data_IF_205887379338
#
_entry.id   IF_205887379338
#
_cell.length_a   1.000
_cell.length_b   1.000
_cell.length_c   1.000
_cell.angle_alpha   90.00
_cell.angle_beta   90.00
_cell.angle_gamma   90.00
#
_symmetry.space_group_name_H-M   'P 1'
#
loop_
_entity.id
_entity.type
_entity.pdbx_description
1 polymer ?
2 polymer ?
3 non-polymer ?
4 non-polymer ?
5 water ?
#
# COMPACT_ATOMS: atom_id res chain seq x y z
N UNK A 8 -13.41 27.00 29.19
CA UNK A 8 -12.51 25.96 28.67
C UNK A 8 -12.25 26.14 27.18
N UNK A 9 -11.40 27.10 26.82
CA UNK A 9 -11.08 27.41 25.44
C UNK A 9 -9.70 26.88 25.08
N UNK A 10 -9.60 26.23 23.91
CA UNK A 10 -8.31 25.74 23.44
C UNK A 10 -7.29 26.87 23.31
N UNK A 11 -6.09 26.61 23.80
CA UNK A 11 -4.95 27.47 23.51
C UNK A 11 -3.69 26.63 23.62
N UNK A 12 -2.82 26.71 22.60
CA UNK A 12 -1.65 25.87 22.58
C UNK A 12 -0.58 26.50 21.69
N UNK A 13 0.67 26.10 21.91
CA UNK A 13 1.79 26.43 21.05
C UNK A 13 2.31 25.14 20.45
N UNK A 14 2.52 25.13 19.14
CA UNK A 14 2.89 23.90 18.44
C UNK A 14 4.05 24.20 17.50
N UNK A 15 4.99 23.25 17.40
CA UNK A 15 6.02 23.33 16.38
C UNK A 15 5.38 23.22 15.00
N UNK A 16 5.60 24.23 14.16
CA UNK A 16 4.90 24.30 12.88
C UNK A 16 5.17 23.06 12.03
N UNK A 17 6.43 22.62 11.95
CA UNK A 17 6.76 21.48 11.11
C UNK A 17 6.01 20.23 11.54
N UNK A 18 5.81 20.07 12.85
CA UNK A 18 5.05 18.92 13.35
C UNK A 18 3.60 19.01 12.93
N UNK A 19 3.00 20.20 13.02
CA UNK A 19 1.59 20.34 12.64
C UNK A 19 1.41 20.16 11.13
N UNK A 20 2.35 20.66 10.33
CA UNK A 20 2.28 20.44 8.88
C UNK A 20 2.21 18.95 8.55
N UNK A 21 3.03 18.14 9.22
CA UNK A 21 3.06 16.71 8.89
C UNK A 21 1.74 16.03 9.26
N UNK A 22 1.22 16.30 10.46
CA UNK A 22 -0.07 15.75 10.87
C UNK A 22 -1.19 16.17 9.93
N UNK A 23 -1.20 17.43 9.50
CA UNK A 23 -2.24 17.88 8.59
C UNK A 23 -2.11 17.23 7.22
N UNK A 24 -0.89 16.90 6.79
CA UNK A 24 -0.72 16.15 5.56
C UNK A 24 -1.48 14.85 5.58
N UNK A 25 -1.46 14.15 6.72
CA UNK A 25 -2.19 12.90 6.84
C UNK A 25 -3.69 13.15 6.83
N UNK A 26 -4.12 14.23 7.50
CA UNK A 26 -5.53 14.56 7.54
C UNK A 26 -6.06 14.87 6.14
N UNK A 27 -5.28 15.62 5.34
CA UNK A 27 -5.72 15.93 3.99
C UNK A 27 -5.91 14.66 3.17
N UNK A 28 -5.06 13.65 3.37
CA UNK A 28 -5.19 12.48 2.52
C UNK A 28 -6.38 11.61 2.90
N UNK A 29 -7.01 11.86 4.05
CA UNK A 29 -8.23 11.14 4.43
C UNK A 29 -9.41 11.65 3.63
N UNK A 30 -9.58 12.97 3.54
CA UNK A 30 -10.69 13.55 2.79
C UNK A 30 -10.22 13.99 1.41
N UNK A 37 -20.54 17.20 4.41
CA UNK A 37 -20.05 18.52 4.82
C UNK A 37 -19.13 18.42 6.03
N UNK A 38 -19.48 17.54 6.98
CA UNK A 38 -18.66 17.35 8.16
C UNK A 38 -17.31 16.73 7.85
N UNK A 39 -17.20 15.99 6.73
CA UNK A 39 -15.92 15.39 6.37
C UNK A 39 -14.88 16.43 5.99
N UNK A 40 -15.30 17.66 5.68
CA UNK A 40 -14.38 18.73 5.31
C UNK A 40 -13.68 19.34 6.51
N UNK A 41 -14.03 18.95 7.72
CA UNK A 41 -13.51 19.59 8.91
C UNK A 41 -12.55 18.66 9.65
N UNK A 42 -11.68 19.26 10.45
CA UNK A 42 -10.80 18.53 11.35
C UNK A 42 -11.11 18.95 12.78
N UNK A 43 -11.13 17.99 13.69
CA UNK A 43 -11.37 18.28 15.09
C UNK A 43 -10.03 18.38 15.81
N UNK A 44 -9.84 19.46 16.57
CA UNK A 44 -8.63 19.71 17.34
C UNK A 44 -8.98 19.72 18.82
N UNK A 45 -8.30 18.86 19.59
CA UNK A 45 -8.55 18.70 21.02
C UNK A 45 -7.24 18.86 21.77
N UNK A 46 -7.16 19.88 22.61
CA UNK A 46 -5.98 20.14 23.42
C UNK A 46 -6.24 19.63 24.83
N UNK A 47 -5.44 18.65 25.27
CA UNK A 47 -5.68 18.00 26.55
C UNK A 47 -4.44 17.22 26.95
N UNK A 48 -4.01 17.37 28.19
CA UNK A 48 -2.96 16.53 28.79
C UNK A 48 -1.69 16.52 27.95
N UNK A 49 -1.19 17.72 27.62
CA UNK A 49 0.07 17.88 26.93
C UNK A 49 0.07 17.55 25.45
N UNK A 50 -1.08 17.26 24.86
CA UNK A 50 -1.15 16.81 23.48
C UNK A 50 -2.23 17.53 22.71
N UNK A 51 -2.00 17.66 21.41
CA UNK A 51 -3.04 18.04 20.47
C UNK A 51 -3.52 16.78 19.76
N UNK A 52 -4.81 16.49 19.86
CA UNK A 52 -5.40 15.37 19.13
C UNK A 52 -6.13 15.91 17.91
N UNK A 53 -5.78 15.39 16.74
CA UNK A 53 -6.40 15.81 15.49
C UNK A 53 -7.20 14.64 14.93
N UNK A 54 -8.49 14.85 14.70
CA UNK A 54 -9.38 13.81 14.22
C UNK A 54 -9.93 14.17 12.84
N UNK A 55 -9.87 13.19 11.92
CA UNK A 55 -10.30 13.33 10.53
C UNK A 55 -11.11 12.10 10.14
N UNK A 56 -12.15 12.28 9.34
CA UNK A 56 -12.96 11.12 8.97
C UNK A 56 -13.60 11.32 7.60
N UNK A 57 -13.82 10.21 6.91
CA UNK A 57 -14.66 10.18 5.73
C UNK A 57 -15.64 9.01 5.90
N UNK A 58 -16.20 8.54 4.80
CA UNK A 58 -17.19 7.47 4.87
C UNK A 58 -16.61 6.15 5.38
N UNK A 59 -15.30 5.93 5.20
CA UNK A 59 -14.71 4.62 5.46
C UNK A 59 -13.60 4.62 6.50
N UNK A 60 -13.04 5.78 6.83
CA UNK A 60 -11.85 5.92 7.66
C UNK A 60 -12.12 6.87 8.81
N UNK A 61 -11.53 6.58 9.95
CA UNK A 61 -11.45 7.53 11.06
C UNK A 61 -10.01 7.58 11.52
N UNK A 62 -9.41 8.77 11.46
CA UNK A 62 -8.01 8.97 11.81
C UNK A 62 -7.91 9.88 13.02
N UNK A 63 -7.18 9.43 14.04
CA UNK A 63 -6.90 10.22 15.23
C UNK A 63 -5.40 10.25 15.46
N UNK A 64 -4.83 11.44 15.49
CA UNK A 64 -3.39 11.62 15.67
C UNK A 64 -3.15 12.47 16.91
N UNK A 65 -2.20 12.06 17.73
CA UNK A 65 -1.80 12.86 18.90
C UNK A 65 -0.37 13.32 18.72
N UNK A 66 -0.14 14.62 18.86
CA UNK A 66 1.20 15.20 18.80
C UNK A 66 1.42 16.04 20.06
N UNK A 67 2.63 15.98 20.60
CA UNK A 67 2.94 16.77 21.78
C UNK A 67 2.97 18.25 21.43
N UNK A 68 2.32 19.08 22.26
CA UNK A 68 2.32 20.52 22.10
C UNK A 68 2.41 21.13 23.50
N UNK A 69 2.54 22.45 23.54
CA UNK A 69 2.41 23.18 24.79
C UNK A 69 0.94 23.52 24.98
N UNK A 70 0.26 22.78 25.87
CA UNK A 70 -1.16 23.03 26.11
C UNK A 70 -1.26 24.14 27.16
N UNK A 71 -1.67 25.32 26.73
CA UNK A 71 -1.85 26.45 27.61
C UNK A 71 -3.25 26.48 28.21
N UNK A 72 -4.24 26.01 27.46
CA UNK A 72 -5.60 25.88 27.95
C UNK A 72 -6.28 24.76 27.20
N UNK A 73 -7.00 23.90 27.91
CA UNK A 73 -7.59 22.72 27.27
C UNK A 73 -8.93 23.09 26.65
N UNK A 74 -9.23 22.47 25.52
CA UNK A 74 -10.50 22.72 24.84
C UNK A 74 -10.51 22.01 23.51
N UNK A 75 -11.63 22.15 22.79
CA UNK A 75 -11.77 21.50 21.49
C UNK A 75 -12.47 22.44 20.52
N UNK A 76 -12.04 22.41 19.26
CA UNK A 76 -12.66 23.15 18.18
C UNK A 76 -12.65 22.27 16.93
N UNK A 77 -13.44 22.66 15.94
CA UNK A 77 -13.30 22.07 14.61
C UNK A 77 -13.23 23.20 13.59
N UNK A 78 -12.48 22.94 12.52
CA UNK A 78 -12.18 23.97 11.52
C UNK A 78 -11.94 23.26 10.20
N UNK A 79 -12.08 24.01 9.10
CA UNK A 79 -11.81 23.47 7.76
C UNK A 79 -10.42 22.87 7.67
N UNK A 80 -10.33 21.61 7.23
CA UNK A 80 -9.03 20.96 7.08
C UNK A 80 -8.19 21.67 6.03
N UNK A 81 -8.79 21.96 4.89
CA UNK A 81 -8.05 22.60 3.79
C UNK A 81 -7.52 23.98 4.18
N UNK A 82 -8.36 24.81 4.79
CA UNK A 82 -7.93 26.16 5.14
C UNK A 82 -6.80 26.12 6.16
N UNK A 83 -6.97 25.33 7.23
CA UNK A 83 -5.91 25.19 8.23
C UNK A 83 -4.62 24.69 7.61
N UNK A 84 -4.70 23.63 6.81
CA UNK A 84 -3.50 23.08 6.19
C UNK A 84 -2.84 24.07 5.24
N UNK A 85 -3.63 24.73 4.41
CA UNK A 85 -3.07 25.68 3.43
C UNK A 85 -2.32 26.80 4.12
N UNK A 86 -2.86 27.30 5.23
CA UNK A 86 -2.23 28.40 5.94
C UNK A 86 -0.96 27.93 6.64
N UNK A 87 -1.04 26.83 7.38
CA UNK A 87 0.05 26.41 8.23
C UNK A 87 1.29 26.04 7.40
N UNK A 88 1.07 25.41 6.23
CA UNK A 88 2.22 25.03 5.42
C UNK A 88 2.87 26.22 4.69
N UNK A 89 2.30 27.42 4.79
CA UNK A 89 2.93 28.63 4.27
C UNK A 89 3.52 29.52 5.35
N UNK A 90 3.49 29.08 6.61
CA UNK A 90 3.99 29.98 7.65
C UNK A 90 5.46 29.69 7.95
N UNK A 91 6.32 30.71 8.00
CA UNK A 91 7.75 30.46 8.23
C UNK A 91 8.15 30.36 9.68
N UNK A 92 7.25 30.68 10.61
CA UNK A 92 7.52 30.60 12.03
C UNK A 92 7.78 29.16 12.46
N UNK A 93 8.79 28.97 13.32
CA UNK A 93 9.06 27.64 13.84
C UNK A 93 7.99 27.18 14.83
N UNK A 94 7.29 28.11 15.48
CA UNK A 94 6.15 27.79 16.34
C UNK A 94 4.96 28.68 16.00
N UNK A 95 3.76 28.14 16.21
CA UNK A 95 2.51 28.85 16.08
C UNK A 95 1.73 28.79 17.38
N UNK A 96 1.03 29.87 17.73
CA UNK A 96 0.04 29.83 18.80
C UNK A 96 -1.33 29.68 18.17
N UNK A 97 -2.08 28.68 18.63
CA UNK A 97 -3.48 28.50 18.27
C UNK A 97 -4.33 28.87 19.47
N UNK A 98 -5.28 29.80 19.28
CA UNK A 98 -6.15 30.25 20.37
C UNK A 98 -7.60 30.24 19.88
N UNK A 99 -8.43 29.45 20.56
CA UNK A 99 -9.87 29.55 20.38
C UNK A 99 -10.40 30.85 21.00
N UNK A 100 -11.07 31.67 20.20
CA UNK A 100 -11.63 32.93 20.67
C UNK A 100 -13.14 32.79 20.88
N UNK A 101 -13.70 33.79 21.54
CA UNK A 101 -15.09 33.72 21.99
C UNK A 101 -16.07 33.53 20.83
N UNK A 102 -15.88 34.27 19.74
CA UNK A 102 -16.91 34.33 18.69
C UNK A 102 -16.78 33.20 17.69
N UNK A 103 -16.56 31.97 18.17
CA UNK A 103 -16.45 30.79 17.32
C UNK A 103 -15.43 31.03 16.20
N UNK A 104 -14.20 31.35 16.62
CA UNK A 104 -13.11 31.58 15.70
C UNK A 104 -11.84 31.03 16.33
N UNK A 105 -10.98 30.49 15.47
CA UNK A 105 -9.66 30.01 15.85
C UNK A 105 -8.64 31.02 15.35
N UNK A 106 -7.84 31.56 16.26
CA UNK A 106 -6.75 32.44 15.88
C UNK A 106 -5.49 31.61 15.70
N UNK A 107 -4.82 31.79 14.56
CA UNK A 107 -3.50 31.23 14.33
C UNK A 107 -2.54 32.40 14.28
N UNK A 108 -1.57 32.41 15.16
CA UNK A 108 -0.68 33.57 15.31
C UNK A 108 0.76 33.14 15.08
N UNK A 109 1.41 33.77 14.11
CA UNK A 109 2.85 33.78 14.01
C UNK A 109 3.41 35.10 14.51
N UNK A 110 4.71 35.30 14.29
CA UNK A 110 5.38 36.47 14.82
C UNK A 110 4.82 37.75 14.23
N UNK A 111 4.62 37.79 12.92
CA UNK A 111 4.17 39.01 12.27
C UNK A 111 2.80 38.89 11.62
N UNK A 112 2.16 37.72 11.69
CA UNK A 112 0.91 37.50 10.97
C UNK A 112 -0.08 36.78 11.86
N UNK A 113 -1.36 36.98 11.56
CA UNK A 113 -2.46 36.39 12.32
C UNK A 113 -3.58 36.00 11.38
N UNK A 114 -4.14 34.81 11.58
CA UNK A 114 -5.26 34.29 10.80
C UNK A 114 -6.39 33.95 11.76
N UNK A 115 -7.61 34.40 11.45
CA UNK A 115 -8.78 34.04 12.25
C UNK A 115 -9.71 33.21 11.40
N UNK A 116 -9.92 31.95 11.78
CA UNK A 116 -10.71 31.01 11.01
C UNK A 116 -12.03 30.74 11.70
N UNK A 117 -13.12 30.70 10.93
CA UNK A 117 -14.40 30.30 11.48
C UNK A 117 -14.34 28.85 11.94
N UNK A 118 -14.89 28.57 13.11
CA UNK A 118 -14.97 27.22 13.63
C UNK A 118 -16.40 26.71 13.54
N UNK A 119 -16.52 25.41 13.56
CA UNK A 119 -17.84 24.81 13.54
C UNK A 119 -18.07 24.06 14.85
N UNK A 120 -19.32 23.85 15.24
CA UNK A 120 -19.59 23.22 16.55
C UNK A 120 -18.93 21.85 16.66
N UNK A 121 -18.23 21.65 17.77
CA UNK A 121 -17.61 20.35 18.07
C UNK A 121 -18.69 19.26 18.17
N UNK A 122 -19.89 19.63 18.60
CA UNK A 122 -20.94 18.64 18.77
C UNK A 122 -21.50 18.13 17.46
N UNK A 123 -21.17 18.77 16.33
CA UNK A 123 -21.55 18.27 15.02
C UNK A 123 -20.50 17.34 14.41
N UNK A 124 -19.35 17.18 15.04
CA UNK A 124 -18.30 16.35 14.49
C UNK A 124 -18.46 14.91 15.00
N UNK A 125 -18.44 13.92 14.12
CA UNK A 125 -18.72 12.55 14.57
C UNK A 125 -17.59 11.98 15.42
N UNK A 126 -17.98 11.22 16.43
CA UNK A 126 -17.02 10.47 17.22
C UNK A 126 -16.69 9.14 16.54
N UNK A 127 -15.57 8.55 16.94
CA UNK A 127 -15.12 7.29 16.35
C UNK A 127 -15.95 6.14 16.88
N UNK A 128 -16.25 5.16 16.02
CA UNK A 128 -16.88 3.93 16.46
C UNK A 128 -15.83 3.04 17.14
N UNK A 129 -16.24 1.85 17.55
CA UNK A 129 -15.41 0.97 18.35
C UNK A 129 -15.26 -0.38 17.67
N UNK A 130 -14.31 -1.16 18.16
CA UNK A 130 -14.05 -2.49 17.62
C UNK A 130 -14.08 -3.47 18.79
N UNK A 131 -14.62 -4.67 18.52
CA UNK A 131 -14.57 -5.79 19.46
C UNK A 131 -13.71 -6.81 18.73
N UNK A 132 -12.38 -6.78 18.91
CA UNK A 132 -11.51 -7.55 18.02
C UNK A 132 -11.66 -9.05 18.20
N UNK A 133 -11.62 -9.77 17.08
CA UNK A 133 -11.48 -11.21 17.15
C UNK A 133 -10.04 -11.61 17.43
N UNK A 134 -9.09 -10.86 16.87
CA UNK A 134 -7.67 -11.09 17.09
C UNK A 134 -6.97 -9.74 17.16
N UNK A 135 -5.87 -9.69 17.91
CA UNK A 135 -5.03 -8.50 18.01
C UNK A 135 -3.57 -8.93 18.10
N UNK A 136 -2.68 -8.19 17.47
CA UNK A 136 -1.26 -8.55 17.48
C UNK A 136 -0.47 -7.30 17.11
N UNK A 137 0.83 -7.37 17.36
CA UNK A 137 1.77 -6.29 17.10
C UNK A 137 2.83 -6.77 16.12
N UNK A 138 3.16 -5.95 15.13
CA UNK A 138 4.22 -6.19 14.17
C UNK A 138 4.99 -4.89 13.97
N UNK A 139 6.17 -4.98 13.37
CA UNK A 139 6.93 -3.75 13.15
C UNK A 139 6.33 -2.96 11.98
N UNK A 140 6.43 -1.63 12.08
CA UNK A 140 5.96 -0.79 10.98
C UNK A 140 6.69 -1.11 9.69
N UNK A 141 7.98 -1.41 9.78
CA UNK A 141 8.75 -1.71 8.58
C UNK A 141 8.27 -2.99 7.91
N UNK A 142 7.92 -4.02 8.70
CA UNK A 142 7.42 -5.25 8.10
C UNK A 142 6.03 -5.04 7.52
N UNK A 143 5.19 -4.25 8.19
CA UNK A 143 3.87 -3.98 7.65
C UNK A 143 3.94 -3.17 6.36
N UNK A 144 4.83 -2.19 6.32
CA UNK A 144 5.02 -1.41 5.10
C UNK A 144 5.40 -2.33 3.95
N UNK A 145 6.27 -3.30 4.21
CA UNK A 145 6.72 -4.22 3.16
C UNK A 145 5.56 -5.03 2.59
N UNK A 146 4.69 -5.58 3.45
CA UNK A 146 3.65 -6.45 2.88
C UNK A 146 2.61 -5.63 2.12
N UNK A 147 2.41 -4.38 2.50
CA UNK A 147 1.49 -3.53 1.73
C UNK A 147 2.15 -3.10 0.42
N UNK A 148 3.43 -2.72 0.47
CA UNK A 148 4.13 -2.34 -0.76
C UNK A 148 4.16 -3.50 -1.75
N UNK A 149 4.25 -4.74 -1.27
CA UNK A 149 4.32 -5.87 -2.18
C UNK A 149 2.96 -6.29 -2.73
N UNK A 150 1.86 -5.75 -2.22
CA UNK A 150 0.53 -6.21 -2.64
C UNK A 150 -0.38 -5.10 -3.13
N UNK A 151 -0.08 -3.82 -2.88
CA UNK A 151 -1.06 -2.80 -3.22
C UNK A 151 -1.23 -2.63 -4.71
N UNK A 152 -0.23 -3.01 -5.52
CA UNK A 152 -0.27 -2.72 -6.94
C UNK A 152 -1.13 -3.71 -7.74
N UNK A 153 -1.44 -4.89 -7.20
CA UNK A 153 -2.19 -5.91 -7.93
C UNK A 153 -3.63 -6.05 -7.43
N UNK A 154 -4.14 -5.06 -6.70
CA UNK A 154 -5.56 -4.98 -6.40
C UNK A 154 -6.34 -4.77 -7.68
N UNK A 155 -7.53 -5.36 -7.77
CA UNK A 155 -8.38 -5.09 -8.91
C UNK A 155 -9.02 -3.70 -8.80
N UNK A 156 -9.07 -2.99 -9.93
CA UNK A 156 -9.81 -1.76 -10.06
C UNK A 156 -11.17 -1.96 -10.71
N UNK A 157 -11.50 -3.21 -11.04
CA UNK A 157 -12.80 -3.60 -11.59
C UNK A 157 -13.83 -3.54 -10.47
N UNK A 158 -14.65 -2.49 -10.47
CA UNK A 158 -15.59 -2.28 -9.36
C UNK A 158 -16.67 -3.35 -9.28
N UNK A 159 -16.85 -4.17 -10.32
CA UNK A 159 -17.77 -5.30 -10.21
C UNK A 159 -17.18 -6.40 -9.35
N UNK A 160 -15.86 -6.62 -9.43
CA UNK A 160 -15.16 -7.58 -8.58
C UNK A 160 -14.93 -6.98 -7.20
N UNK A 161 -16.05 -6.72 -6.50
CA UNK A 161 -15.99 -6.04 -5.21
C UNK A 161 -14.97 -6.69 -4.28
N UNK A 162 -14.93 -8.02 -4.25
CA UNK A 162 -14.08 -8.71 -3.27
C UNK A 162 -12.59 -8.64 -3.64
N UNK A 163 -12.26 -8.30 -4.88
CA UNK A 163 -10.86 -8.15 -5.28
C UNK A 163 -10.37 -6.72 -5.18
N UNK A 164 -11.23 -5.77 -4.78
CA UNK A 164 -10.87 -4.35 -4.74
C UNK A 164 -10.11 -3.96 -3.48
N UNK A 165 -9.45 -4.89 -2.81
CA UNK A 165 -8.66 -4.52 -1.66
C UNK A 165 -7.57 -5.54 -1.41
N UNK A 166 -6.95 -5.41 -0.25
CA UNK A 166 -5.86 -6.30 0.16
C UNK A 166 -6.40 -7.26 1.22
N UNK A 167 -6.30 -8.56 0.94
CA UNK A 167 -6.67 -9.58 1.91
C UNK A 167 -5.60 -9.69 2.98
N UNK A 168 -5.95 -9.34 4.22
CA UNK A 168 -5.04 -9.44 5.35
C UNK A 168 -5.53 -10.59 6.22
N UNK A 169 -4.72 -11.63 6.38
CA UNK A 169 -5.22 -12.77 7.13
C UNK A 169 -4.10 -13.49 7.85
N UNK A 170 -4.46 -14.00 9.03
CA UNK A 170 -3.58 -14.85 9.83
C UNK A 170 -3.90 -16.29 9.49
N UNK A 171 -2.88 -17.04 9.09
CA UNK A 171 -3.02 -18.47 8.87
C UNK A 171 -1.78 -19.12 9.42
N UNK A 172 -1.96 -20.10 10.30
CA UNK A 172 -0.87 -20.73 11.04
C UNK A 172 -0.20 -19.62 11.84
N UNK A 173 1.11 -19.47 11.81
CA UNK A 173 1.76 -18.41 12.58
C UNK A 173 2.16 -17.22 11.71
N UNK A 174 1.57 -17.08 10.53
CA UNK A 174 1.96 -16.04 9.58
C UNK A 174 0.85 -15.03 9.40
N UNK A 175 1.24 -13.78 9.21
CA UNK A 175 0.31 -12.71 8.83
C UNK A 175 0.55 -12.39 7.36
N UNK A 176 -0.42 -12.73 6.50
CA UNK A 176 -0.31 -12.52 5.06
C UNK A 176 -1.06 -11.29 4.60
N UNK A 177 -0.49 -10.57 3.64
CA UNK A 177 -1.26 -9.72 2.75
C UNK A 177 -1.29 -10.40 1.38
N UNK A 178 -2.44 -10.39 0.73
CA UNK A 178 -2.55 -10.96 -0.62
C UNK A 178 -3.46 -10.09 -1.49
N UNK A 179 -3.13 -9.98 -2.77
CA UNK A 179 -4.02 -9.28 -3.68
C UNK A 179 -3.98 -9.95 -5.03
N UNK A 180 -5.09 -9.86 -5.76
CA UNK A 180 -5.15 -10.33 -7.14
C UNK A 180 -6.16 -9.52 -7.92
N UNK A 181 -5.92 -9.40 -9.23
CA UNK A 181 -6.92 -8.87 -10.14
C UNK A 181 -7.36 -9.92 -11.15
N UNK A 182 -6.96 -11.18 -10.95
CA UNK A 182 -7.23 -12.24 -11.89
C UNK A 182 -6.13 -12.45 -12.92
N UNK A 183 -5.25 -11.48 -13.13
CA UNK A 183 -4.13 -11.66 -14.03
C UNK A 183 -2.83 -11.91 -13.29
N UNK A 184 -2.75 -11.45 -12.05
CA UNK A 184 -1.56 -11.62 -11.23
C UNK A 184 -1.99 -11.75 -9.78
N UNK A 185 -1.13 -12.39 -9.01
CA UNK A 185 -1.33 -12.61 -7.58
C UNK A 185 -0.07 -12.13 -6.86
N UNK A 186 -0.25 -11.43 -5.75
CA UNK A 186 0.89 -10.97 -4.97
C UNK A 186 0.66 -11.41 -3.52
N UNK A 187 1.68 -12.00 -2.91
CA UNK A 187 1.57 -12.48 -1.52
C UNK A 187 2.82 -12.08 -0.76
N UNK A 188 2.65 -11.54 0.45
CA UNK A 188 3.76 -11.13 1.28
C UNK A 188 3.39 -11.34 2.75
N UNK A 189 4.31 -11.87 3.54
CA UNK A 189 3.90 -12.24 4.89
C UNK A 189 4.95 -11.94 5.94
N UNK A 190 4.49 -11.94 7.18
CA UNK A 190 5.28 -11.69 8.37
C UNK A 190 5.01 -12.85 9.34
N UNK A 191 6.06 -13.38 9.94
CA UNK A 191 5.87 -14.43 10.94
C UNK A 191 5.47 -13.83 12.28
N UNK A 192 4.44 -14.40 12.90
CA UNK A 192 4.03 -14.02 14.24
C UNK A 192 4.59 -15.04 15.21
N UNK A 193 5.08 -14.56 16.35
CA UNK A 193 5.65 -15.47 17.35
C UNK A 193 4.54 -16.23 18.09
N UNK A 194 3.63 -15.48 18.71
CA UNK A 194 2.61 -16.04 19.57
C UNK A 194 1.53 -16.78 18.75
N UNK A 195 0.83 -17.68 19.43
CA UNK A 195 -0.33 -18.34 18.83
C UNK A 195 -1.49 -17.36 18.71
N UNK A 196 -2.13 -17.37 17.54
CA UNK A 196 -3.20 -16.44 17.21
C UNK A 196 -4.19 -17.19 16.33
N UNK A 197 -5.48 -17.04 16.58
CA UNK A 197 -6.41 -17.82 15.78
C UNK A 197 -6.48 -17.28 14.36
N UNK A 198 -6.82 -18.16 13.42
CA UNK A 198 -6.91 -17.75 12.02
C UNK A 198 -8.03 -16.73 11.84
N UNK A 199 -7.75 -15.69 11.07
CA UNK A 199 -8.76 -14.66 10.84
C UNK A 199 -8.33 -13.82 9.66
N UNK A 200 -9.30 -13.32 8.91
CA UNK A 200 -8.99 -12.53 7.74
C UNK A 200 -10.01 -11.45 7.48
N UNK A 201 -9.55 -10.36 6.84
CA UNK A 201 -10.39 -9.24 6.46
C UNK A 201 -9.88 -8.75 5.12
N UNK A 202 -10.70 -7.96 4.43
CA UNK A 202 -10.27 -7.34 3.17
C UNK A 202 -10.20 -5.83 3.40
N UNK A 203 -8.99 -5.29 3.31
CA UNK A 203 -8.75 -3.87 3.54
C UNK A 203 -8.99 -3.09 2.26
N UNK A 204 -9.85 -2.06 2.27
CA UNK A 204 -10.05 -1.25 1.07
C UNK A 204 -8.77 -0.60 0.58
N UNK A 205 -8.68 -0.41 -0.74
CA UNK A 205 -7.48 0.20 -1.35
C UNK A 205 -7.12 1.52 -0.68
N UNK A 206 -8.10 2.41 -0.52
CA UNK A 206 -7.80 3.73 0.04
C UNK A 206 -7.32 3.63 1.48
N UNK A 207 -7.84 2.66 2.24
CA UNK A 207 -7.34 2.49 3.60
C UNK A 207 -5.91 1.95 3.59
N UNK A 208 -5.59 1.04 2.67
CA UNK A 208 -4.21 0.56 2.55
C UNK A 208 -3.27 1.71 2.21
N UNK A 209 -3.68 2.59 1.32
CA UNK A 209 -2.82 3.72 0.94
C UNK A 209 -2.56 4.63 2.13
N UNK A 210 -3.59 4.90 2.93
CA UNK A 210 -3.44 5.81 4.07
C UNK A 210 -2.55 5.19 5.14
N UNK A 211 -2.81 3.93 5.50
CA UNK A 211 -1.99 3.33 6.56
C UNK A 211 -0.54 3.17 6.08
N UNK A 212 -0.32 2.97 4.78
CA UNK A 212 1.05 2.87 4.31
C UNK A 212 1.80 4.19 4.49
N UNK A 213 1.15 5.30 4.17
CA UNK A 213 1.78 6.61 4.37
C UNK A 213 2.14 6.82 5.83
N UNK A 214 1.25 6.40 6.74
CA UNK A 214 1.46 6.58 8.17
C UNK A 214 2.66 5.79 8.66
N UNK A 215 2.73 4.49 8.32
CA UNK A 215 3.82 3.67 8.87
C UNK A 215 5.16 4.05 8.23
N UNK A 216 5.15 4.59 7.02
CA UNK A 216 6.39 5.01 6.38
C UNK A 216 6.89 6.36 6.87
N UNK A 217 6.09 7.10 7.62
CA UNK A 217 6.60 8.33 8.20
C UNK A 217 7.85 8.05 9.02
N UNK A 218 8.83 8.96 8.93
CA UNK A 218 10.10 8.75 9.61
C UNK A 218 9.92 8.61 11.12
N UNK A 219 8.86 9.22 11.68
CA UNK A 219 8.62 9.08 13.11
C UNK A 219 8.15 7.68 13.48
N UNK A 220 7.61 6.93 12.53
CA UNK A 220 7.01 5.64 12.80
C UNK A 220 7.73 4.45 12.18
N UNK A 221 8.56 4.66 11.15
CA UNK A 221 9.01 3.53 10.33
C UNK A 221 9.87 2.56 11.14
N UNK A 222 10.52 3.03 12.20
CA UNK A 222 11.36 2.16 13.01
C UNK A 222 10.64 1.62 14.24
N UNK A 223 9.32 1.83 14.34
CA UNK A 223 8.53 1.47 15.51
C UNK A 223 7.57 0.34 15.16
N UNK A 224 6.54 0.15 15.99
CA UNK A 224 5.62 -0.96 15.86
C UNK A 224 4.20 -0.46 15.61
N UNK A 225 3.38 -1.33 15.04
CA UNK A 225 1.97 -1.05 14.80
C UNK A 225 1.15 -2.20 15.38
N UNK A 226 0.15 -1.87 16.18
CA UNK A 226 -0.80 -2.88 16.66
C UNK A 226 -1.95 -2.97 15.67
N UNK A 227 -2.37 -4.20 15.39
CA UNK A 227 -3.43 -4.44 14.42
C UNK A 227 -4.54 -5.22 15.12
N UNK A 228 -5.78 -4.76 14.97
CA UNK A 228 -6.94 -5.39 15.59
C UNK A 228 -7.97 -5.67 14.50
N UNK A 229 -8.42 -6.92 14.41
CA UNK A 229 -9.32 -7.37 13.36
C UNK A 229 -10.64 -7.82 13.94
N UNK A 230 -11.74 -7.44 13.29
CA UNK A 230 -13.06 -8.01 13.59
C UNK A 230 -13.77 -8.27 12.28
N UNK A 231 -14.99 -8.83 12.38
CA UNK A 231 -15.77 -9.15 11.19
C UNK A 231 -16.13 -7.92 10.37
N UNK A 232 -16.18 -6.73 11.00
CA UNK A 232 -16.65 -5.56 10.27
C UNK A 232 -15.74 -4.34 10.34
N UNK A 233 -14.58 -4.44 10.99
CA UNK A 233 -13.69 -3.29 11.12
C UNK A 233 -12.26 -3.79 11.30
N UNK A 234 -11.32 -2.92 10.95
CA UNK A 234 -9.91 -3.10 11.28
C UNK A 234 -9.46 -1.82 11.97
N UNK A 235 -8.68 -1.97 13.02
CA UNK A 235 -8.14 -0.82 13.74
C UNK A 235 -6.62 -0.93 13.77
N UNK A 236 -5.95 0.14 13.37
CA UNK A 236 -4.51 0.25 13.46
C UNK A 236 -4.16 1.23 14.58
N UNK A 237 -3.19 0.85 15.41
CA UNK A 237 -2.60 1.78 16.37
C UNK A 237 -1.12 1.83 16.03
N UNK A 238 -0.71 2.90 15.37
CA UNK A 238 0.65 3.01 14.85
C UNK A 238 1.49 3.79 15.83
N UNK A 239 2.48 3.13 16.43
CA UNK A 239 3.45 3.76 17.31
C UNK A 239 2.76 4.57 18.41
N UNK A 240 1.69 3.99 18.97
CA UNK A 240 0.96 4.49 20.14
C UNK A 240 0.04 5.67 19.83
N UNK A 241 0.51 6.64 19.03
CA UNK A 241 -0.12 7.95 18.94
C UNK A 241 -0.90 8.20 17.66
N UNK A 242 -1.02 7.22 16.76
CA UNK A 242 -1.81 7.40 15.56
C UNK A 242 -2.75 6.21 15.43
N UNK A 243 -4.05 6.47 15.41
CA UNK A 243 -5.08 5.44 15.33
C UNK A 243 -5.83 5.60 14.03
N UNK A 244 -5.93 4.53 13.23
CA UNK A 244 -6.72 4.53 12.01
C UNK A 244 -7.73 3.40 12.09
N UNK A 245 -9.02 3.74 12.07
CA UNK A 245 -10.11 2.77 12.08
C UNK A 245 -10.72 2.73 10.68
N UNK A 246 -10.82 1.54 10.10
CA UNK A 246 -11.29 1.42 8.73
C UNK A 246 -12.42 0.42 8.60
N UNK A 247 -13.38 0.73 7.73
CA UNK A 247 -14.31 -0.28 7.27
C UNK A 247 -13.58 -1.31 6.41
N UNK A 248 -14.28 -2.40 6.13
CA UNK A 248 -13.75 -3.51 5.33
C UNK A 248 -14.57 -3.68 4.08
N UNK A 249 -13.99 -4.36 3.10
CA UNK A 249 -14.76 -4.83 1.95
C UNK A 249 -15.55 -6.04 2.39
N UNK A 250 -16.86 -6.02 2.16
CA UNK A 250 -17.75 -7.09 2.61
C UNK A 250 -17.82 -8.11 1.49
N UNK A 251 -16.89 -9.05 1.52
CA UNK A 251 -16.81 -10.09 0.51
C UNK A 251 -15.92 -11.19 1.04
N UNK A 252 -15.77 -12.24 0.24
CA UNK A 252 -14.89 -13.34 0.56
C UNK A 252 -13.77 -13.38 -0.47
N UNK A 253 -12.54 -13.30 -0.01
CA UNK A 253 -11.40 -13.37 -0.91
C UNK A 253 -11.29 -14.80 -1.45
N UNK A 254 -10.92 -14.97 -2.73
CA UNK A 254 -10.79 -16.32 -3.26
C UNK A 254 -9.66 -17.07 -2.58
N UNK A 255 -9.78 -18.40 -2.57
CA UNK A 255 -8.70 -19.26 -2.09
C UNK A 255 -7.64 -19.32 -3.17
N UNK A 256 -6.55 -18.58 -2.98
CA UNK A 256 -5.52 -18.43 -4.00
C UNK A 256 -4.44 -19.48 -3.91
N UNK A 257 -4.45 -20.31 -2.85
CA UNK A 257 -3.44 -21.37 -2.73
C UNK A 257 -3.40 -22.24 -3.98
N UNK A 258 -4.53 -22.43 -4.65
CA UNK A 258 -4.57 -23.21 -5.88
C UNK A 258 -3.86 -22.51 -7.04
N UNK A 259 -3.62 -21.21 -6.94
CA UNK A 259 -3.00 -20.46 -8.03
C UNK A 259 -1.49 -20.52 -8.00
N UNK A 260 -0.89 -21.08 -6.95
CA UNK A 260 0.55 -21.01 -6.74
C UNK A 260 1.18 -22.29 -7.29
N UNK A 261 2.06 -22.20 -8.28
CA UNK A 261 2.68 -23.41 -8.85
C UNK A 261 3.42 -24.22 -7.78
N UNK A 262 3.20 -25.53 -7.79
CA UNK A 262 3.81 -26.41 -6.81
C UNK A 262 5.10 -27.05 -7.29
N UNK A 263 5.43 -26.90 -8.57
CA UNK A 263 6.66 -27.46 -9.13
C UNK A 263 7.04 -26.62 -10.35
N UNK A 264 8.28 -26.80 -10.81
CA UNK A 264 8.79 -26.06 -11.95
C UNK A 264 9.69 -26.96 -12.78
N UNK A 265 9.64 -26.79 -14.09
CA UNK A 265 10.52 -27.54 -14.97
C UNK A 265 11.81 -26.77 -15.29
N UNK A 266 11.79 -25.46 -15.17
CA UNK A 266 12.98 -24.65 -15.44
C UNK A 266 12.82 -23.32 -14.73
N UNK A 267 13.93 -22.58 -14.67
CA UNK A 267 13.85 -21.26 -14.05
C UNK A 267 14.87 -20.34 -14.69
N UNK A 268 14.48 -19.08 -14.77
CA UNK A 268 15.32 -17.99 -15.22
C UNK A 268 15.80 -17.23 -13.99
N UNK A 269 17.09 -16.94 -13.92
CA UNK A 269 17.62 -16.04 -12.90
C UNK A 269 18.30 -14.89 -13.61
N UNK A 270 17.93 -13.67 -13.25
CA UNK A 270 18.41 -12.51 -14.00
C UNK A 270 18.57 -11.32 -13.08
N UNK A 271 19.55 -10.47 -13.40
CA UNK A 271 19.70 -9.20 -12.72
C UNK A 271 18.40 -8.42 -12.84
N UNK A 272 17.83 -8.04 -11.68
CA UNK A 272 16.49 -7.46 -11.66
C UNK A 272 16.45 -6.15 -12.44
N UNK A 273 17.45 -5.29 -12.26
CA UNK A 273 17.43 -3.97 -12.89
C UNK A 273 17.56 -4.07 -14.41
N UNK A 274 18.48 -4.91 -14.90
CA UNK A 274 18.62 -4.99 -16.36
C UNK A 274 17.36 -5.56 -16.98
N UNK A 275 16.71 -6.49 -16.27
CA UNK A 275 15.46 -7.07 -16.76
C UNK A 275 14.35 -6.04 -16.77
N UNK A 276 14.19 -5.30 -15.68
CA UNK A 276 13.15 -4.27 -15.61
C UNK A 276 13.39 -3.20 -16.66
N UNK A 277 14.63 -2.71 -16.76
CA UNK A 277 14.93 -1.65 -17.71
C UNK A 277 14.70 -2.10 -19.14
N UNK A 278 15.03 -3.36 -19.45
CA UNK A 278 14.87 -3.84 -20.82
C UNK A 278 13.40 -4.04 -21.17
N UNK A 279 12.62 -4.63 -20.27
CA UNK A 279 11.17 -4.73 -20.46
C UNK A 279 10.57 -3.36 -20.72
N UNK A 280 10.98 -2.35 -19.95
CA UNK A 280 10.40 -1.02 -20.12
C UNK A 280 10.72 -0.44 -21.50
N UNK A 281 11.97 -0.57 -21.95
CA UNK A 281 12.33 -0.05 -23.28
C UNK A 281 11.56 -0.75 -24.37
N UNK A 282 11.54 -2.09 -24.33
CA UNK A 282 10.93 -2.85 -25.40
C UNK A 282 9.42 -2.62 -25.44
N UNK A 283 8.79 -2.43 -24.28
CA UNK A 283 7.34 -2.26 -24.21
C UNK A 283 6.87 -0.95 -24.86
N UNK A 284 7.77 0.00 -25.07
CA UNK A 284 7.38 1.29 -25.63
C UNK A 284 6.67 1.11 -26.98
N UNK A 285 7.10 0.14 -27.78
CA UNK A 285 6.54 -0.04 -29.12
C UNK A 285 5.14 -0.65 -29.12
N UNK A 286 4.64 -1.16 -27.98
CA UNK A 286 3.36 -1.84 -28.00
C UNK A 286 2.20 -0.84 -28.01
N UNK A 287 1.03 -1.35 -28.41
CA UNK A 287 -0.20 -0.57 -28.44
C UNK A 287 -1.15 -1.12 -27.37
N UNK A 288 -2.15 -0.30 -27.02
CA UNK A 288 -3.06 -0.66 -25.94
C UNK A 288 -3.82 -1.96 -26.23
N UNK A 289 -4.06 -2.27 -27.51
CA UNK A 289 -4.79 -3.47 -27.87
C UNK A 289 -3.95 -4.74 -27.74
N UNK A 290 -2.63 -4.63 -27.56
CA UNK A 290 -1.73 -5.79 -27.47
C UNK A 290 -0.57 -5.43 -26.53
N UNK A 291 -0.88 -5.25 -25.25
CA UNK A 291 0.15 -4.91 -24.26
C UNK A 291 0.86 -6.19 -23.86
N UNK A 292 1.89 -6.54 -24.63
CA UNK A 292 2.57 -7.82 -24.48
C UNK A 292 4.02 -7.69 -24.90
N UNK A 293 4.90 -8.30 -24.11
CA UNK A 293 6.29 -8.49 -24.51
C UNK A 293 6.57 -9.99 -24.54
N UNK A 294 7.50 -10.39 -25.39
CA UNK A 294 7.85 -11.79 -25.61
C UNK A 294 9.26 -12.06 -25.06
N UNK A 295 9.37 -13.09 -24.22
CA UNK A 295 10.65 -13.58 -23.74
C UNK A 295 11.02 -14.84 -24.50
N UNK A 296 12.21 -14.86 -25.12
CA UNK A 296 12.74 -16.03 -25.79
C UNK A 296 13.98 -16.48 -25.01
N UNK A 297 13.83 -17.55 -24.24
CA UNK A 297 14.83 -17.96 -23.26
C UNK A 297 15.64 -19.14 -23.78
N UNK A 298 16.97 -19.03 -23.66
CA UNK A 298 17.87 -20.15 -23.90
C UNK A 298 19.01 -20.07 -22.90
N UNK A 299 19.84 -21.12 -22.88
CA UNK A 299 21.02 -21.11 -22.02
C UNK A 299 21.93 -19.94 -22.35
N UNK A 300 22.11 -19.65 -23.64
CA UNK A 300 23.10 -18.66 -24.05
C UNK A 300 22.56 -17.23 -24.00
N UNK A 301 21.29 -17.02 -24.33
CA UNK A 301 20.77 -15.66 -24.42
C UNK A 301 19.30 -15.61 -24.04
N UNK A 302 18.89 -14.44 -23.57
CA UNK A 302 17.48 -14.07 -23.47
C UNK A 302 17.22 -12.96 -24.47
N UNK A 303 16.23 -13.15 -25.34
CA UNK A 303 15.74 -12.09 -26.21
C UNK A 303 14.41 -11.58 -25.68
N UNK A 304 14.32 -10.26 -25.50
CA UNK A 304 13.08 -9.60 -25.15
C UNK A 304 12.60 -8.83 -26.37
N UNK A 305 11.40 -9.11 -26.84
CA UNK A 305 10.92 -8.46 -28.07
C UNK A 305 9.46 -8.04 -27.90
N UNK A 306 9.03 -7.12 -28.76
CA UNK A 306 7.62 -6.76 -28.83
C UNK A 306 7.30 -6.24 -30.22
N UNK A 307 6.00 -6.20 -30.52
CA UNK A 307 5.49 -5.62 -31.75
C UNK A 307 4.34 -4.68 -31.39
N UNK A 308 4.16 -3.66 -32.22
CA UNK A 308 3.03 -2.76 -32.11
C UNK A 308 2.42 -2.48 -33.47
N UNK A 309 1.13 -2.79 -33.63
CA UNK A 309 0.49 -2.63 -34.92
C UNK A 309 0.61 -1.19 -35.40
N UNK A 310 1.04 -1.02 -36.65
CA UNK A 310 1.26 0.27 -37.30
C UNK A 310 2.24 1.15 -36.54
N UNK A 311 3.04 0.56 -35.64
CA UNK A 311 4.09 1.30 -34.95
C UNK A 311 5.47 0.75 -35.28
N UNK A 312 5.71 -0.52 -35.03
CA UNK A 312 6.95 -1.17 -35.38
C UNK A 312 7.20 -2.38 -34.49
N UNK A 313 8.48 -2.65 -34.25
CA UNK A 313 8.88 -3.78 -33.42
C UNK A 313 10.20 -3.41 -32.73
N UNK A 314 10.60 -4.26 -31.79
CA UNK A 314 11.78 -3.99 -30.98
C UNK A 314 12.31 -5.30 -30.41
N UNK A 315 13.61 -5.32 -30.14
CA UNK A 315 14.22 -6.49 -29.50
C UNK A 315 15.47 -6.05 -28.75
N UNK A 316 15.73 -6.71 -27.63
CA UNK A 316 16.97 -6.56 -26.88
C UNK A 316 17.50 -7.95 -26.54
N UNK A 317 18.82 -8.11 -26.60
CA UNK A 317 19.48 -9.39 -26.32
C UNK A 317 20.26 -9.25 -25.02
N UNK A 318 20.04 -10.21 -24.12
CA UNK A 318 20.78 -10.32 -22.86
C UNK A 318 21.50 -11.66 -22.89
N UNK A 319 22.82 -11.63 -22.72
CA UNK A 319 23.61 -12.85 -22.85
C UNK A 319 23.96 -13.42 -21.48
N UNK A 320 24.24 -14.73 -21.48
CA UNK A 320 24.51 -15.46 -20.24
C UNK A 320 25.70 -14.85 -19.51
N UNK A 321 25.55 -14.69 -18.20
CA UNK A 321 26.60 -14.11 -17.37
C UNK A 321 26.40 -14.54 -15.93
N UNK A 322 27.49 -14.95 -15.28
CA UNK A 322 27.49 -15.22 -13.85
C UNK A 322 27.94 -14.03 -13.03
N UNK A 323 28.17 -12.88 -13.67
CA UNK A 323 28.54 -11.66 -12.97
C UNK A 323 27.31 -10.99 -12.41
N UNK A 324 27.38 -10.56 -11.15
CA UNK A 324 26.20 -10.12 -10.42
C UNK A 324 25.49 -8.97 -11.13
N UNK A 325 26.25 -8.04 -11.70
CA UNK A 325 25.65 -6.84 -12.28
C UNK A 325 25.03 -7.09 -13.64
N UNK A 326 25.36 -8.20 -14.31
CA UNK A 326 24.78 -8.50 -15.61
C UNK A 326 24.20 -9.91 -15.62
N UNK A 327 23.75 -10.38 -14.46
CA UNK A 327 23.48 -11.80 -14.29
C UNK A 327 22.39 -12.27 -15.22
N UNK A 328 22.68 -13.36 -15.95
CA UNK A 328 21.63 -14.09 -16.67
C UNK A 328 22.02 -15.56 -16.72
N UNK A 329 21.09 -16.41 -16.29
CA UNK A 329 21.27 -17.85 -16.48
C UNK A 329 19.92 -18.50 -16.66
N UNK A 330 19.90 -19.56 -17.46
CA UNK A 330 18.71 -20.38 -17.72
C UNK A 330 19.23 -21.79 -17.98
N UNK A 331 19.30 -22.59 -16.91
CA UNK A 331 19.94 -23.90 -16.98
C UNK A 331 18.94 -24.95 -17.48
N UNK A 332 18.60 -24.82 -18.76
CA UNK A 332 17.73 -25.81 -19.41
C UNK A 332 18.08 -25.90 -20.88
N UNK A 333 18.23 -27.14 -21.36
CA UNK A 333 18.60 -27.39 -22.76
C UNK A 333 17.52 -26.95 -23.73
N UNK A 334 16.26 -27.02 -23.33
CA UNK A 334 15.12 -26.69 -24.20
C UNK A 334 14.79 -25.22 -24.05
N UNK A 335 14.72 -24.50 -25.17
CA UNK A 335 14.38 -23.09 -25.13
C UNK A 335 12.89 -22.90 -24.82
N UNK A 336 12.55 -21.69 -24.37
CA UNK A 336 11.18 -21.35 -24.05
C UNK A 336 10.84 -19.97 -24.61
N UNK A 337 9.66 -19.84 -25.20
CA UNK A 337 9.13 -18.57 -25.67
C UNK A 337 7.80 -18.33 -24.96
N UNK A 338 7.70 -17.22 -24.23
CA UNK A 338 6.52 -16.94 -23.42
C UNK A 338 6.33 -15.43 -23.35
N UNK A 339 5.07 -15.00 -23.27
CA UNK A 339 4.75 -13.58 -23.26
C UNK A 339 4.09 -13.11 -21.97
N UNK A 340 4.18 -11.82 -21.68
CA UNK A 340 3.63 -11.24 -20.47
C UNK A 340 3.14 -9.83 -20.77
N UNK A 341 2.17 -9.38 -19.98
CA UNK A 341 1.86 -7.94 -19.98
C UNK A 341 3.03 -7.22 -19.34
N UNK A 342 3.72 -6.31 -20.04
CA UNK A 342 4.93 -5.71 -19.47
C UNK A 342 4.66 -4.91 -18.21
N UNK A 343 3.48 -4.30 -18.10
CA UNK A 343 3.17 -3.54 -16.89
C UNK A 343 3.14 -4.45 -15.68
N UNK A 344 2.59 -5.66 -15.83
CA UNK A 344 2.45 -6.55 -14.68
C UNK A 344 3.80 -7.09 -14.24
N UNK A 345 4.69 -7.36 -15.20
CA UNK A 345 6.06 -7.74 -14.85
C UNK A 345 6.78 -6.60 -14.14
N UNK A 346 6.66 -5.38 -14.69
CA UNK A 346 7.31 -4.22 -14.06
C UNK A 346 6.82 -4.00 -12.65
N UNK A 347 5.51 -4.15 -12.42
CA UNK A 347 4.95 -3.94 -11.09
C UNK A 347 5.68 -4.80 -10.07
N UNK A 348 5.87 -6.09 -10.39
CA UNK A 348 6.56 -7.00 -9.49
C UNK A 348 8.01 -6.62 -9.33
N UNK A 349 8.71 -6.36 -10.47
CA UNK A 349 10.13 -6.08 -10.40
C UNK A 349 10.42 -4.81 -9.60
N UNK A 350 9.51 -3.85 -9.60
CA UNK A 350 9.71 -2.62 -8.86
C UNK A 350 9.33 -2.74 -7.39
N UNK A 351 8.65 -3.82 -7.02
CA UNK A 351 8.13 -3.93 -5.66
C UNK A 351 9.17 -4.37 -4.64
N UNK A 352 10.23 -5.05 -5.07
CA UNK A 352 11.22 -5.62 -4.17
C UNK A 352 12.60 -5.17 -4.62
N UNK A 353 13.32 -4.52 -3.71
CA UNK A 353 14.69 -4.07 -3.98
C UNK A 353 15.63 -5.25 -3.77
N UNK A 354 15.93 -5.93 -4.88
CA UNK A 354 16.76 -7.13 -4.89
C UNK A 354 17.68 -7.07 -6.09
N UNK A 355 18.85 -7.67 -5.96
CA UNK A 355 19.78 -7.67 -7.08
C UNK A 355 19.31 -8.62 -8.17
N UNK A 356 18.80 -9.79 -7.80
CA UNK A 356 18.35 -10.78 -8.76
C UNK A 356 16.86 -11.03 -8.61
N UNK A 357 16.28 -11.61 -9.66
CA UNK A 357 14.91 -12.07 -9.66
C UNK A 357 14.87 -13.42 -10.37
N UNK A 358 13.98 -14.30 -9.90
CA UNK A 358 13.83 -15.64 -10.43
C UNK A 358 12.44 -15.80 -11.02
N UNK A 359 12.37 -16.34 -12.24
CA UNK A 359 11.11 -16.74 -12.86
C UNK A 359 11.08 -18.25 -12.98
N UNK A 360 10.08 -18.88 -12.38
CA UNK A 360 9.92 -20.33 -12.37
C UNK A 360 8.80 -20.72 -13.34
N UNK A 361 9.10 -21.61 -14.28
CA UNK A 361 8.13 -22.05 -15.27
C UNK A 361 7.61 -23.43 -14.93
N UNK A 362 6.28 -23.56 -14.83
CA UNK A 362 5.67 -24.82 -14.40
C UNK A 362 5.87 -25.91 -15.44
N UNK A 363 5.63 -25.60 -16.71
CA UNK A 363 5.71 -26.59 -17.77
C UNK A 363 6.20 -25.91 -19.05
N UNK A 364 6.27 -26.71 -20.11
CA UNK A 364 6.71 -26.22 -21.41
C UNK A 364 5.71 -25.29 -22.08
N UNK A 365 4.48 -25.22 -21.57
CA UNK A 365 3.49 -24.37 -22.23
C UNK A 365 3.77 -22.90 -21.95
N UNK A 366 3.35 -22.07 -22.88
CA UNK A 366 3.40 -20.63 -22.72
C UNK A 366 2.10 -20.08 -22.11
N UNK A 367 1.32 -20.93 -21.44
CA UNK A 367 0.05 -20.53 -20.86
C UNK A 367 -0.07 -20.77 -19.36
N UNK A 368 0.87 -21.48 -18.74
CA UNK A 368 0.76 -21.81 -17.32
C UNK A 368 1.26 -20.64 -16.47
N UNK A 369 0.70 -20.46 -15.27
CA UNK A 369 1.14 -19.35 -14.41
C UNK A 369 2.64 -19.41 -14.17
N UNK A 370 3.25 -18.24 -14.05
CA UNK A 370 4.68 -18.12 -13.79
C UNK A 370 4.87 -17.56 -12.39
N UNK A 371 5.70 -18.25 -11.60
CA UNK A 371 6.03 -17.88 -10.23
C UNK A 371 7.29 -17.02 -10.22
N UNK A 372 7.22 -15.90 -9.53
CA UNK A 372 8.33 -14.94 -9.42
C UNK A 372 8.76 -14.87 -7.96
N UNK A 373 10.06 -15.02 -7.72
CA UNK A 373 10.61 -14.90 -6.38
C UNK A 373 11.86 -14.06 -6.46
N UNK A 374 12.20 -13.40 -5.35
CA UNK A 374 13.42 -12.63 -5.26
C UNK A 374 14.33 -13.26 -4.23
N UNK A 375 15.56 -13.67 -4.58
CA UNK A 375 16.48 -14.15 -3.55
C UNK A 375 16.69 -13.11 -2.47
N UNK A 376 16.96 -13.59 -1.26
CA UNK A 376 17.11 -12.80 -0.05
C UNK A 376 15.77 -12.20 0.42
N UNK A 377 14.66 -12.51 -0.26
CA UNK A 377 13.33 -12.05 0.15
C UNK A 377 12.37 -13.24 0.16
N UNK A 378 12.55 -14.17 1.09
CA UNK A 378 11.78 -15.43 1.03
C UNK A 378 10.34 -15.32 1.47
N UNK A 379 9.85 -14.13 1.84
CA UNK A 379 8.48 -13.98 2.31
C UNK A 379 7.64 -13.15 1.35
N UNK A 380 8.00 -13.17 0.07
CA UNK A 380 7.26 -12.52 -1.00
C UNK A 380 7.11 -13.50 -2.15
N UNK A 381 5.87 -13.70 -2.62
CA UNK A 381 5.57 -14.62 -3.73
C UNK A 381 4.70 -13.89 -4.73
N UNK A 382 5.06 -13.99 -6.01
CA UNK A 382 4.26 -13.36 -7.05
C UNK A 382 3.96 -14.40 -8.13
N UNK A 383 2.76 -14.36 -8.67
CA UNK A 383 2.33 -15.24 -9.75
C UNK A 383 1.75 -14.35 -10.84
N UNK A 384 2.16 -14.56 -12.08
CA UNK A 384 1.66 -13.77 -13.21
C UNK A 384 1.23 -14.72 -14.31
N UNK A 385 0.05 -14.51 -14.85
CA UNK A 385 -0.39 -15.27 -16.00
C UNK A 385 0.32 -14.73 -17.24
N UNK A 386 0.76 -15.62 -18.13
CA UNK A 386 1.29 -15.15 -19.42
C UNK A 386 0.17 -14.67 -20.32
N UNK A 387 0.58 -14.03 -21.42
CA UNK A 387 -0.32 -13.65 -22.48
C UNK A 387 0.20 -14.29 -23.76
N UNK A 388 -0.71 -14.62 -24.67
CA UNK A 388 -0.32 -15.23 -25.93
C UNK A 388 0.48 -14.21 -26.77
N UNK A 389 1.61 -14.65 -27.30
CA UNK A 389 2.44 -13.82 -28.17
C UNK A 389 2.91 -14.64 -29.37
C UNK B 1 -4.66 -13.49 -24.41
N UNK B 2 -5.60 -13.29 -23.48
CA UNK B 2 -5.28 -12.85 -22.11
C UNK B 2 -5.94 -13.75 -21.08
N UNK B 3 -5.30 -14.87 -20.82
CA UNK B 3 -5.85 -15.90 -19.91
C UNK B 3 -5.80 -15.39 -18.48
N UNK B 4 -6.70 -15.90 -17.64
CA UNK B 4 -6.63 -15.53 -16.22
C UNK B 4 -6.17 -16.66 -15.30
N UNK B 5 -5.84 -16.26 -14.07
CA UNK B 5 -5.58 -17.22 -13.00
C UNK B 5 -6.82 -18.09 -12.77
N UNK B 6 -6.64 -19.25 -12.15
CA UNK B 6 -7.73 -20.24 -12.05
C UNK B 6 -8.75 -19.86 -10.99
N UNK B 7 -9.23 -18.62 -11.03
CA UNK B 7 -10.27 -18.18 -10.10
C UNK B 7 -11.59 -18.80 -10.49
N UNK B 8 -12.25 -19.44 -9.52
CA UNK B 8 -13.59 -19.98 -9.76
C UNK B 8 -14.64 -19.35 -8.85
N UNK B 9 -15.51 -18.53 -9.42
CA UNK B 9 -15.62 -18.15 -10.83
C UNK B 9 -14.66 -17.02 -11.20
N UNK B 10 -14.63 -16.62 -12.46
CA UNK B 10 -13.85 -15.44 -12.83
C UNK B 10 -12.77 -15.73 -13.85
N UNK B 11 -11.93 -16.73 -13.55
CA UNK B 11 -10.80 -17.06 -14.39
C UNK B 11 -9.86 -15.89 -14.52
X LIG C 1 -15.95 5.67 8.99
X LIG C 1 -17.16 6.38 9.26
X LIG C 1 -15.25 5.31 10.29
X LIG C 1 -14.75 3.96 10.24
X LIG D 1 -0.33 -20.94 0.35
X LIG D 1 0.82 -20.11 0.13
X LIG D 1 -0.68 -20.95 1.84
X LIG D 1 -1.72 -19.99 2.10
X LIG E 1 4.89 24.50 1.35
X LIG E 1 5.50 25.67 0.82
X LIG E 1 4.21 23.69 0.28
X LIG E 1 3.08 24.40 -0.21
X LIG E 1 2.38 23.68 -1.21
X LIG E 1 1.38 24.59 -1.87
X LIG E 1 2.00 25.70 -2.49
#
# INVERSE_FOLDING_TARGET
>A
MAHHHHHHMLKLIVETKTLVQSLGFARSVVEKRNVIPEYANIKLSAKDGNLELSSTNMDLYLSQKIAVQVLSEGEITVSTQTLSDIVRKLPDSELTLTELDIMKLEIKGQNCQFNLFTLPVSSFPAMDSIKPEVSFKISCADFAKIIESTKFSISLDETRYNLNGIYLHIKDKEFFAASTDGHRLSISWITLEEKIKNFGVILPQKSAEEILKIVKDLKNIHEDIEILLSSNKIKFICNENTILLSKLIDGTFPDYSAFIPKSSISKLVINRKIFADSIERIAIITVEKFRAIKLSLSRKTLEISAVGEARGNAKEIITASQDKESFYEYNCDESLVIGFNPQYLEDVLKAVKSNLVELYFSDISASAPVLIKFPQNPKDIFVIMPVKV
>B
XVXXLXLVPXG
>C hetero
1 EDO C1 O1 C2 O2
>D hetero
1 EDO C1 O1 C2 O2
>E hetero
1 PEG C1 O1 C2 O2 C3 C4 O4
#
